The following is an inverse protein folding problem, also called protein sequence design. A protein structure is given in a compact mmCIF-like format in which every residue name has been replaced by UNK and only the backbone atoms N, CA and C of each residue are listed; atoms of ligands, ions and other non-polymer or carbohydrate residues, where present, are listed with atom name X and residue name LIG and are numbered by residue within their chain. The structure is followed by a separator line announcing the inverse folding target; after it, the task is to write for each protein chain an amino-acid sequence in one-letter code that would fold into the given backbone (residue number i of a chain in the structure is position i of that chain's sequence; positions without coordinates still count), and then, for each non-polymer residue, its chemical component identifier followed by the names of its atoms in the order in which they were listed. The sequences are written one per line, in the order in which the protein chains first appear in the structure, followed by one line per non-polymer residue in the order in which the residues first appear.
data_IF_159260830467
#
_entry.id   IF_159260830467
#
_cell.length_a   1.000
_cell.length_b   1.000
_cell.length_c   1.000
_cell.angle_alpha   90.00
_cell.angle_beta   90.00
_cell.angle_gamma   90.00
#
_symmetry.space_group_name_H-M   'P 1'
#
loop_
_entity.id
_entity.type
_entity.pdbx_description
1 polymer ?
#
# COMPACT_ATOMS: atom_id res chain seq x y z
N UNK A 1 -1.00 0.92 -16.22
CA UNK A 1 -1.14 0.04 -15.22
C UNK A 1 0.03 0.84 -14.36
N UNK A 2 0.30 0.74 -13.13
CA UNK A 2 1.29 0.92 -12.28
C UNK A 2 2.66 -0.25 -12.43
N UNK A 3 3.76 -0.28 -12.29
CA UNK A 3 4.77 -1.16 -12.36
C UNK A 3 5.30 -1.21 -10.75
N UNK A 4 5.15 -2.47 -10.29
CA UNK A 4 5.83 -2.92 -9.09
C UNK A 4 6.67 -4.06 -9.11
N UNK A 5 8.28 -2.71 -9.27
CA UNK A 5 9.39 -3.80 -9.44
C UNK A 5 9.51 -4.73 -7.83
N UNK A 6 9.94 -6.40 -8.37
CA UNK A 6 10.04 -7.13 -7.71
C UNK A 6 11.96 -6.51 -6.86
N UNK A 7 11.69 -6.16 -5.21
CA UNK A 7 13.45 -6.27 -4.46
C UNK A 7 13.70 -7.89 -4.28
N UNK A 8 13.17 -8.62 -3.70
CA UNK A 8 13.48 -9.89 -3.48
C UNK A 8 12.39 -11.11 -3.70
N UNK A 9 12.98 -11.89 -3.92
CA UNK A 9 12.56 -13.27 -3.81
C UNK A 9 12.73 -14.29 -2.76
N UNK A 10 11.79 -15.23 -1.76
CA UNK A 10 12.80 -15.86 -0.74
C UNK A 10 12.40 -16.67 -1.51
N UNK A 11 13.72 -17.64 -0.67
CA UNK A 11 14.38 -18.59 -1.28
C UNK A 11 13.39 -19.95 -0.66
N UNK A 12 13.21 -20.38 -1.72
CA UNK A 12 11.94 -22.18 -1.63
C UNK A 12 10.51 -21.55 -1.81
N UNK A 13 10.33 -20.55 -2.21
CA UNK A 13 9.46 -19.79 -2.23
C UNK A 13 8.24 -19.96 -3.85
N UNK A 14 7.87 -20.09 -4.11
CA UNK A 14 6.37 -20.14 -5.48
C UNK A 14 7.15 -19.15 -6.47
N UNK A 15 7.60 -18.40 -6.06
CA UNK A 15 7.92 -16.88 -7.51
C UNK A 15 9.85 -18.13 -7.10
N UNK A 16 10.56 -18.45 -6.53
CA UNK A 16 11.73 -18.85 -6.82
C UNK A 16 11.49 -19.99 -7.92
N UNK A 17 10.33 -20.83 -7.57
CA UNK A 17 10.00 -22.08 -8.43
C UNK A 17 9.72 -21.56 -9.61
N UNK A 18 9.04 -20.30 -10.45
CA UNK A 18 8.42 -19.92 -11.14
C UNK A 18 9.69 -18.93 -11.85
N UNK A 19 11.38 -19.20 -11.44
CA UNK A 19 11.85 -18.23 -12.06
C UNK A 19 11.88 -16.80 -11.87
N UNK A 20 11.14 -16.27 -10.86
CA UNK A 20 10.97 -14.64 -10.70
C UNK A 20 12.29 -14.17 -9.91
N UNK A 21 12.95 -13.01 -10.44
CA UNK A 21 13.72 -12.40 -10.13
C UNK A 21 13.79 -11.21 -9.94
N UNK A 22 14.67 -10.82 -8.56
CA UNK A 22 14.85 -9.47 -8.62
C UNK A 22 14.63 -8.19 -9.49
N UNK A 23 14.13 -6.96 -9.84
CA UNK A 23 14.10 -6.59 -11.13
C UNK A 23 13.05 -6.86 -12.01
N UNK A 24 12.13 -7.78 -11.99
CA UNK A 24 11.01 -8.52 -12.38
C UNK A 24 9.90 -7.32 -12.08
N UNK A 25 8.85 -7.19 -12.78
CA UNK A 25 7.81 -5.93 -12.85
C UNK A 25 6.78 -6.81 -12.78
N UNK A 26 6.07 -6.56 -11.62
CA UNK A 26 4.48 -7.05 -11.24
C UNK A 26 3.25 -5.83 -12.25
N UNK A 27 2.65 -6.71 -13.29
CA UNK A 27 2.00 -5.56 -14.15
C UNK A 27 0.86 -5.78 -13.27
N UNK A 28 -0.20 -7.05 -12.79
CA UNK A 28 -1.80 -7.76 -12.73
C UNK A 28 -1.27 -8.89 -12.17
N UNK A 29 -2.55 -8.95 -11.22
CA UNK A 29 -3.00 -10.13 -10.71
C UNK A 29 -4.54 -11.33 -11.16
N UNK A 30 -5.00 -11.68 -12.02
CA UNK A 30 -5.98 -12.12 -11.87
C UNK A 30 -6.61 -11.08 -13.13
N UNK A 31 -6.31 -10.50 -13.92
CA UNK A 31 -6.27 -9.21 -14.81
C UNK A 31 -6.46 -8.34 -13.98
N UNK A 32 -6.32 -8.14 -13.24
CA UNK A 32 -6.97 -6.94 -12.27
C UNK A 32 -5.31 -5.82 -11.98
N UNK A 33 -5.67 -4.75 -11.67
CA UNK A 33 -4.56 -3.82 -11.66
C UNK A 33 -4.35 -3.63 -9.84
N UNK A 34 -3.39 -3.62 -9.19
CA UNK A 34 -2.98 -3.74 -7.96
C UNK A 34 -2.35 -2.28 -8.00
N UNK A 35 -3.45 -1.73 -6.91
CA UNK A 35 -3.09 -0.30 -6.72
C UNK A 35 -2.26 -0.22 -5.72
N UNK A 36 -2.11 -0.91 -4.59
CA UNK A 36 -1.31 -0.88 -3.65
C UNK A 36 -0.84 -2.28 -2.92
N UNK A 37 -0.63 -2.26 -1.82
CA UNK A 37 -0.27 -3.79 -0.87
C UNK A 37 -1.40 -4.22 -0.36
N UNK A 38 -2.36 -3.67 -0.07
CA UNK A 38 -3.25 -4.38 0.04
C UNK A 38 -4.03 -4.95 -0.87
N UNK A 39 -4.77 -4.50 -1.96
CA UNK A 39 -4.84 -5.49 -3.59
C UNK A 39 -3.86 -6.62 -3.30
N UNK A 40 -2.77 -6.77 -3.36
CA UNK A 40 -1.82 -7.85 -3.16
C UNK A 40 -2.06 -8.38 -2.11
N UNK A 41 -1.91 -8.15 -1.09
CA UNK A 41 -2.36 -9.26 -0.27
C UNK A 41 -3.57 -9.76 -0.18
N UNK A 42 -4.67 -9.17 -0.44
CA UNK A 42 -6.04 -9.61 -0.55
C UNK A 42 -5.86 -10.25 -2.15
N UNK A 43 -5.33 -10.13 -3.11
CA UNK A 43 -6.01 -11.06 -3.72
C UNK A 43 -4.80 -12.44 -4.15
N UNK A 44 -3.36 -12.26 -3.12
CA UNK A 44 -2.59 -13.56 -3.36
C UNK A 44 -3.26 -14.30 -2.61
N UNK A 45 -4.54 -14.72 -1.68
CA UNK A 45 -5.44 -15.15 -1.02
C UNK A 45 -5.88 -16.61 -1.92
N UNK A 46 -6.69 -16.00 -3.02
CA UNK A 46 -7.12 -16.90 -4.16
C UNK A 46 -6.05 -18.26 -4.17
N UNK A 47 -6.89 -20.01 -4.54
CA UNK A 47 -6.03 -20.82 -4.60
C UNK A 47 -5.41 -20.95 -6.17
N UNK A 48 -5.85 -19.89 -6.85
CA UNK A 48 -6.26 -19.67 -8.51
C UNK A 48 -5.43 -18.34 -8.73
N UNK A 49 -4.24 -18.35 -8.91
CA UNK A 49 -3.46 -17.06 -9.92
C UNK A 49 -3.33 -17.14 -11.06
N UNK A 50 -3.87 -15.77 -11.86
CA UNK A 50 -3.20 -16.01 -13.54
C UNK A 50 -2.44 -14.44 -12.93
N UNK A 51 -0.90 -14.78 -12.63
CA UNK A 51 0.02 -13.61 -12.45
C UNK A 51 0.91 -13.25 -13.87
N UNK A 52 0.92 -11.46 -14.49
CA UNK A 52 1.14 -11.20 -15.16
C UNK A 52 2.81 -10.37 -14.98
N UNK A 53 3.75 -11.01 -15.42
CA UNK A 53 5.18 -10.40 -14.76
C UNK A 53 5.73 -9.87 -16.23
N UNK A 54 6.32 -8.89 -16.09
CA UNK A 54 7.57 -8.38 -17.12
C UNK A 54 8.93 -8.61 -16.49
N UNK A 55 9.29 -9.05 -17.41
CA UNK A 55 10.97 -9.90 -16.89
C UNK A 55 11.98 -8.45 -17.34
N UNK A 56 13.30 -8.61 -16.76
CA UNK A 56 14.21 -7.77 -17.26
C UNK A 56 14.54 -7.46 -18.42
N UNK A 57 14.41 -8.31 -18.88
CA UNK A 57 14.85 -8.74 -20.47
C UNK A 57 13.75 -7.97 -21.49
N UNK A 58 12.14 -7.23 -21.28
CA UNK A 58 10.95 -6.89 -21.34
C UNK A 58 10.51 -7.78 -22.22
N UNK A 59 10.25 -9.01 -21.84
CA UNK A 59 9.61 -10.23 -22.28
C UNK A 59 8.24 -10.44 -21.14
N UNK A 60 7.27 -10.60 -21.94
CA UNK A 60 6.09 -10.39 -20.68
C UNK A 60 5.63 -11.68 -20.49
N UNK A 61 5.61 -12.68 -19.37
CA UNK A 61 5.17 -13.79 -19.06
C UNK A 61 3.73 -13.70 -18.69
N UNK A 62 2.67 -14.59 -18.25
CA UNK A 62 1.47 -14.59 -18.01
C UNK A 62 1.84 -16.16 -17.27
N UNK A 63 1.80 -16.20 -15.69
CA UNK A 63 1.95 -17.93 -15.07
C UNK A 63 0.66 -17.87 -14.20
N UNK A 64 0.40 -18.92 -14.59
CA UNK A 64 -1.03 -19.67 -13.97
C UNK A 64 -0.14 -20.76 -12.69
N UNK A 65 -0.81 -20.15 -11.48
CA UNK A 65 -0.24 -20.71 -10.22
C UNK A 65 -1.43 -20.86 -9.06
N UNK A 66 -1.61 -22.40 -9.35
CA UNK A 66 -2.19 -23.60 -8.23
C UNK A 66 -1.49 -23.39 -6.68
N UNK A 67 -1.94 -22.92 -5.87
CA UNK A 67 -1.24 -22.78 -4.65
C UNK A 67 -2.18 -23.08 -3.37
N UNK A 68 -2.10 -23.23 -1.96
CA UNK A 68 -2.77 -23.44 -1.04
C UNK A 68 -3.54 -21.86 -1.03
N UNK A 69 -4.42 -21.97 0.07
CA UNK A 69 -5.15 -20.68 0.21
C UNK A 69 -4.16 -19.57 1.28
N UNK A 70 -3.78 -19.08 1.49
CA UNK A 70 -3.10 -18.01 1.97
C UNK A 70 -1.49 -18.63 1.90
N UNK A 71 -1.03 -19.23 0.84
CA UNK A 71 0.40 -19.75 0.61
C UNK A 71 0.23 -18.14 0.14
N UNK A 72 1.68 -17.71 0.72
CA UNK A 72 2.29 -16.29 -0.05
C UNK A 72 3.44 -16.82 -1.51
N UNK A 73 2.90 -16.22 -2.19
CA UNK A 73 4.33 -15.94 -3.16
C UNK A 73 6.16 -15.34 -3.27
N UNK A 74 6.32 -15.62 -2.20
CA UNK A 74 7.44 -14.96 -1.76
C UNK A 74 8.37 -13.76 -2.64
N UNK A 75 7.36 -12.47 -2.45
CA UNK A 75 7.37 -11.24 -3.12
C UNK A 75 8.05 -10.41 -2.74
N UNK A 76 8.75 -9.50 -2.02
CA UNK A 76 9.04 -8.32 -1.75
C UNK A 76 9.05 -7.28 -2.56
N UNK A 77 8.29 -6.21 -2.69
CA UNK A 77 8.40 -5.14 -3.56
C UNK A 77 9.66 -4.12 -3.09
N UNK A 78 9.98 -3.09 -4.03
CA UNK A 78 11.19 -1.82 -3.88
C UNK A 78 10.26 -0.83 -2.92
N UNK A 79 8.98 -0.62 -3.23
CA UNK A 79 8.03 0.18 -2.59
C UNK A 79 7.31 -1.07 -1.55
N UNK A 80 7.28 -0.77 -0.37
CA UNK A 80 6.65 -1.74 0.82
C UNK A 80 5.11 -1.31 0.58
N UNK A 81 4.76 0.04 0.12
CA UNK A 81 3.06 0.26 -0.05
C UNK A 81 2.48 0.00 -1.26
N UNK A 82 3.80 -0.22 -2.63
CA UNK A 82 3.14 -0.14 -4.10
C UNK A 82 2.47 0.76 -4.43
N UNK A 83 2.96 1.59 -3.85
CA UNK A 83 2.39 3.23 -4.09
C UNK A 83 2.97 4.43 -3.35
N UNK A 84 3.00 5.57 -3.77
CA UNK A 84 3.06 6.62 -3.25
C UNK A 84 2.78 6.99 -1.65
N UNK A 85 3.23 7.45 -0.80
CA UNK A 85 2.59 7.62 0.56
C UNK A 85 1.61 9.00 0.55
N UNK A 86 0.92 8.61 1.13
CA UNK A 86 -0.60 9.92 1.26
C UNK A 86 0.11 10.95 2.40
N UNK A 87 -0.03 12.02 2.10
CA UNK A 87 0.16 13.32 3.17
C UNK A 87 -0.81 14.20 3.38
N UNK A 88 -0.87 14.42 4.52
CA UNK A 88 -1.85 15.13 5.89
C UNK A 88 -1.84 16.60 4.68
N UNK A 89 -3.52 16.38 4.48
CA UNK A 89 -3.77 17.78 3.22
C UNK A 89 -4.48 19.24 4.36
N UNK A 90 -4.04 18.87 5.91
CA UNK A 90 -5.01 19.71 6.60
C UNK A 90 -3.86 20.94 7.29
N UNK A 91 -4.62 22.18 7.64
CA UNK A 91 -3.62 23.01 8.05
C UNK A 91 -4.00 23.62 9.44
N UNK A 92 -3.67 22.50 10.53
CA UNK A 92 -4.61 22.52 11.93
C UNK A 92 -4.04 23.54 12.16
N UNK A 93 -4.04 24.40 13.24
CA UNK A 93 -3.29 25.47 13.62
C UNK A 93 -2.27 25.36 14.52
N UNK A 94 -2.60 23.64 15.72
CA UNK A 94 -1.88 23.20 16.78
C UNK A 94 -0.89 22.38 15.78
N UNK A 95 -0.49 22.00 14.45
CA UNK A 95 0.23 21.15 13.65
C UNK A 95 1.53 21.52 14.33
N UNK A 96 2.15 20.49 14.99
CA UNK A 96 3.61 20.44 15.37
C UNK A 96 4.59 20.46 14.01
N UNK A 97 4.10 19.78 13.33
CA UNK A 97 5.25 19.61 11.95
C UNK A 97 5.33 21.22 10.93
N UNK A 98 3.78 22.06 10.97
CA UNK A 98 4.30 23.33 10.84
C UNK A 98 4.58 24.47 11.60
N UNK A 99 4.97 23.93 12.55
CA UNK A 99 5.46 24.58 13.69
C UNK A 99 7.07 24.26 14.21
N UNK A 100 7.26 23.45 13.33
CA UNK A 100 8.77 23.21 13.00
C UNK A 100 9.87 24.07 12.04
N UNK A 101 10.88 24.27 13.51
CA UNK A 101 11.95 25.58 12.72
C UNK A 101 12.35 24.99 11.15
N UNK A 102 12.26 25.93 10.06
CA UNK A 102 12.84 25.94 9.02
C UNK A 102 14.71 25.24 8.71
N UNK A 103 15.35 24.36 8.12
CA UNK A 103 16.23 24.15 7.97
C UNK A 103 16.52 22.84 8.05
N UNK A 104 15.68 21.70 8.74
CA UNK A 104 15.81 20.83 9.39
C UNK A 104 15.79 19.62 8.17
N UNK A 105 16.19 18.68 8.53
CA UNK A 105 15.87 17.34 8.01
C UNK A 105 14.59 17.19 6.83
N UNK A 106 14.44 17.05 5.81
CA UNK A 106 13.20 16.87 4.68
C UNK A 106 12.21 15.84 5.16
N UNK A 107 12.46 14.99 5.56
CA UNK A 107 11.78 13.70 6.35
C UNK A 107 11.21 14.37 7.41
N UNK A 108 11.50 15.26 7.92
CA UNK A 108 10.79 15.48 8.95
C UNK A 108 9.41 16.52 9.11
N UNK A 109 9.25 17.49 7.95
CA UNK A 109 8.45 18.18 7.63
C UNK A 109 7.31 17.05 7.27
N UNK A 110 7.62 15.68 6.87
CA UNK A 110 6.35 14.55 6.27
C UNK A 110 5.15 14.81 7.24
N UNK A 111 4.01 15.20 6.93
CA UNK A 111 2.79 15.07 7.80
C UNK A 111 1.89 13.82 7.66
N UNK A 112 2.71 12.57 8.20
CA UNK A 112 1.74 11.05 8.07
C UNK A 112 0.46 11.14 8.10
N UNK A 113 -0.16 11.02 6.86
CA UNK A 113 -1.77 10.86 7.09
C UNK A 113 -2.44 9.55 6.04
N UNK A 114 -1.64 8.61 6.16
CA UNK A 114 -2.29 6.89 5.36
C UNK A 114 -2.50 6.75 5.87
N UNK A 115 -3.62 6.00 5.47
CA UNK A 115 -4.20 5.09 6.49
C UNK A 115 -4.14 3.32 6.40
N UNK A 116 -3.17 3.36 4.90
CA UNK A 116 -2.62 1.89 5.13
C UNK A 116 -1.67 1.76 6.07
N UNK A 117 -0.44 2.65 6.46
CA UNK A 117 0.31 2.57 7.53
C UNK A 117 -0.25 2.68 8.95
N UNK A 118 -1.84 2.76 9.32
CA UNK A 118 -2.81 2.49 10.27
C UNK A 118 -2.57 1.24 10.44
N UNK A 119 -3.08 0.26 9.88
CA UNK A 119 -2.80 -1.02 9.56
C UNK A 119 -1.97 -1.76 9.61
N UNK A 120 -0.69 -1.34 8.97
CA UNK A 120 0.69 -2.32 8.66
C UNK A 120 1.44 -1.69 10.36
N UNK A 121 1.18 -0.54 10.70
CA UNK A 121 2.01 0.03 11.52
C UNK A 121 1.44 0.47 12.66
N UNK A 122 0.33 0.56 12.94
CA UNK A 122 -0.83 1.35 14.13
C UNK A 122 -0.67 2.82 14.01
N UNK A 123 0.02 3.31 13.06
CA UNK A 123 0.15 5.00 13.05
C UNK A 123 -1.43 5.43 13.28
N UNK A 124 -1.55 6.71 13.80
CA UNK A 124 -3.01 7.57 13.84
C UNK A 124 -3.22 8.11 12.96
N UNK A 125 -4.41 8.32 12.30
CA UNK A 125 -4.41 8.58 11.08
C UNK A 125 -5.93 9.73 11.65
N UNK A 126 -5.99 10.50 10.74
CA UNK A 126 -6.98 11.53 10.74
C UNK A 126 -8.52 11.20 9.72
N UNK A 127 -8.63 10.57 9.37
CA UNK A 127 -9.42 10.35 8.20
C UNK A 127 -9.71 11.36 7.19
N UNK A 128 -8.88 12.23 7.48
CA UNK A 128 -9.65 13.71 6.53
C UNK A 128 -9.21 13.35 5.40
N UNK A 129 -7.80 12.55 4.67
CA UNK A 129 -7.79 12.68 3.35
C UNK A 129 -8.35 11.18 2.54
N UNK A 130 -9.11 10.05 3.18
CA UNK A 130 -9.81 9.29 3.00
C UNK A 130 -11.38 9.63 2.14
N UNK A 131 -11.29 8.83 1.30
CA UNK A 131 -12.11 8.84 0.16
C UNK A 131 -13.43 7.73 0.45
N UNK A 132 -14.73 7.58 0.27
CA UNK A 132 -15.55 6.92 0.16
C UNK A 132 -15.02 5.42 -0.29
N UNK A 133 -14.23 5.35 -1.55
CA UNK A 133 -13.28 4.11 -2.23
C UNK A 133 -12.69 3.77 -1.23
N UNK A 134 -11.67 4.27 -0.72
CA UNK A 134 -10.95 3.67 0.61
C UNK A 134 -11.75 3.11 2.00
N UNK A 135 -12.98 3.81 2.51
CA UNK A 135 -13.84 2.87 3.07
C UNK A 135 -14.52 1.42 2.53
N UNK A 136 -14.80 1.62 0.92
CA UNK A 136 -15.52 0.53 0.29
C UNK A 136 -14.59 -0.91 0.68
N UNK A 137 -12.92 -0.46 0.39
CA UNK A 137 -12.05 -1.21 0.33
C UNK A 137 -11.12 -1.33 1.65
N UNK A 138 -11.88 -0.65 2.71
CA UNK A 138 -11.81 -1.45 4.32
C UNK A 138 -12.51 -2.64 4.60
N UNK A 139 -14.01 -2.15 4.25
CA UNK A 139 -15.10 -2.78 4.28
C UNK A 139 -14.64 -4.36 3.70
N UNK A 140 -14.85 -4.38 2.30
CA UNK A 140 -14.31 -5.14 1.27
C UNK A 140 -13.74 -6.87 1.71
N UNK A 141 -12.33 -5.94 2.88
CA UNK A 141 -10.57 -6.15 2.87
C UNK A 141 -10.75 -6.83 4.13
N UNK A 142 -11.45 -6.78 4.78
CA UNK A 142 -11.84 -6.46 6.26
C UNK A 142 -10.55 -5.61 6.92
N UNK A 143 -10.26 -4.91 6.73
CA UNK A 143 -8.46 -4.68 7.38
C UNK A 143 -9.44 -4.05 8.59
N UNK A 144 -8.23 -3.83 9.93
CA UNK A 144 -8.13 -3.87 11.02
C UNK A 144 -7.18 -4.65 12.14
N UNK A 145 -6.81 -3.91 13.18
CA UNK A 145 -7.60 -2.15 13.60
C UNK A 145 -6.99 -0.61 12.69
N UNK A 146 -8.04 0.38 12.79
CA UNK A 146 -7.70 1.13 12.67
C UNK A 146 -7.38 2.16 13.95
N UNK A 147 -6.53 3.20 13.70
CA UNK A 147 -6.21 4.04 15.00
C UNK A 147 -6.44 5.15 14.48
N UNK A 148 -7.69 6.01 15.06
CA UNK A 148 -7.99 7.53 14.52
C UNK A 148 -7.41 8.32 15.55
N UNK A 149 -6.96 9.43 15.55
CA UNK A 149 -6.73 10.33 16.22
C UNK A 149 -7.56 11.68 16.10
N UNK A 150 -8.30 11.93 16.51
CA UNK A 150 -9.63 12.43 16.74
C UNK A 150 -9.35 14.35 17.51
N UNK A 151 -9.22 15.11 17.01
CA UNK A 151 -8.52 16.19 17.42
C UNK A 151 -9.91 17.20 17.97
N UNK A 152 -10.94 17.02 17.16
CA UNK A 152 -12.29 17.99 17.29
C UNK A 152 -13.35 17.18 16.53
N UNK A 153 -14.43 16.52 17.79
CA UNK A 153 -14.87 16.22 17.06
C UNK A 153 -16.29 16.96 16.43
N UNK A 154 -16.62 18.23 16.73
CA UNK A 154 -17.75 19.63 16.59
C UNK A 154 -17.32 19.55 15.09
N UNK A 155 -16.43 19.23 14.60
CA UNK A 155 -15.64 20.05 13.38
C UNK A 155 -16.28 19.96 12.17
N UNK A 156 -17.33 20.71 11.64
CA UNK A 156 -17.50 21.34 10.56
C UNK A 156 -16.05 21.84 9.93
N UNK A 157 -15.56 22.31 10.74
CA UNK A 157 -13.97 22.81 11.05
C UNK A 157 -12.66 21.78 10.37
N UNK A 158 -13.15 21.10 10.91
CA UNK A 158 -12.25 20.01 9.96
C UNK A 158 -12.73 20.09 8.53
N UNK A 159 -14.06 20.67 8.40
CA UNK A 159 -14.48 21.18 7.27
C UNK A 159 -13.76 22.53 6.65
N UNK A 160 -13.16 23.32 7.39
CA UNK A 160 -12.98 24.42 7.46
C UNK A 160 -11.36 24.58 7.38
N UNK A 161 -10.63 23.30 7.17
CA UNK A 161 -9.43 22.72 6.60
C UNK A 161 -9.56 22.38 4.80
N UNK A 162 -10.76 22.62 4.67
CA UNK A 162 -10.99 23.06 2.84
C UNK A 162 -10.43 23.77 1.95
#
# INVERSE_FOLDING_TARGET
MKEHIIKTVESGSIAEELELEPGDILLSINSEEIEDIFDYRFIIKDEYLEVAIRKKNGEEWVLEIDKEFDEDLGLEFENSLMSEYRSCCNKCIFCFIDQMPPGMRETLYFKDDDSRLSFLQGNYITMTNMKEKDIDRIIRMHLSPINISVQNHHSPSILAYR
#
